data_IF_056047055940
#
_entry.id   IF_056047055940
#
_cell.length_a   1.000
_cell.length_b   1.000
_cell.length_c   1.000
_cell.angle_alpha   90.00
_cell.angle_beta   90.00
_cell.angle_gamma   90.00
#
_symmetry.space_group_name_H-M   'P 1'
#
loop_
_entity.id
_entity.type
_entity.pdbx_description
1 polymer ?
#
# COMPACT_ATOMS: atom_id res chain seq x y z
N UNK A 1 -8.67 -8.84 3.14
CA UNK A 1 -10.11 -8.93 3.16
C UNK A 1 -10.55 -7.65 2.06
N UNK A 2 -11.14 -7.73 1.15
CA UNK A 2 -11.80 -6.23 0.39
C UNK A 2 -12.86 -5.83 1.14
N UNK A 3 -12.78 -4.33 0.60
CA UNK A 3 -14.14 -3.76 1.27
C UNK A 3 -15.05 -3.91 0.41
N UNK A 4 -16.75 -4.11 0.57
CA UNK A 4 -17.21 -3.53 -0.41
C UNK A 4 -18.61 -3.12 -0.23
N UNK A 5 -19.68 -2.48 -1.08
CA UNK A 5 -20.43 -1.99 -0.27
C UNK A 5 -21.50 -2.62 -0.06
N UNK A 6 -22.04 -2.16 1.25
CA UNK A 6 -23.30 -2.57 2.28
C UNK A 6 -24.48 -3.89 1.09
N UNK A 7 -24.22 -5.29 1.76
CA UNK A 7 -25.43 -5.44 1.30
C UNK A 7 -26.80 -6.22 1.95
N UNK A 8 -26.42 -5.59 2.61
CA UNK A 8 -27.61 -6.29 4.03
C UNK A 8 -28.59 -4.54 4.35
N UNK A 9 -30.08 -4.72 3.89
CA UNK A 9 -30.83 -4.00 3.63
C UNK A 9 -30.90 -2.46 4.91
N UNK A 10 -30.16 -3.27 6.05
CA UNK A 10 -30.38 -2.09 7.21
C UNK A 10 -28.85 -1.61 7.26
N UNK A 11 -27.54 -2.21 6.80
CA UNK A 11 -26.87 -1.91 6.49
C UNK A 11 -26.31 -0.59 5.47
N UNK A 12 -27.34 -1.09 4.49
CA UNK A 12 -27.35 0.23 3.57
C UNK A 12 -28.06 1.28 4.17
N UNK A 13 -29.23 0.94 4.43
CA UNK A 13 -29.84 2.47 4.95
C UNK A 13 -28.98 3.37 6.32
N UNK A 14 -28.31 2.31 7.21
CA UNK A 14 -27.37 2.98 8.25
C UNK A 14 -26.56 3.75 6.78
N UNK A 15 -25.83 3.29 6.01
CA UNK A 15 -24.84 4.03 5.26
C UNK A 15 -24.91 5.02 4.62
N UNK A 16 -26.40 4.78 3.96
CA UNK A 16 -27.07 5.89 3.31
C UNK A 16 -27.37 7.06 4.17
N UNK A 17 -28.28 6.75 5.48
CA UNK A 17 -28.29 8.20 6.68
C UNK A 17 -26.94 8.84 7.31
N UNK A 18 -26.32 7.76 7.49
CA UNK A 18 -24.88 8.47 8.11
C UNK A 18 -24.06 9.07 6.48
N UNK A 19 -24.02 9.29 5.29
CA UNK A 19 -23.74 9.59 3.94
C UNK A 19 -24.73 11.17 3.93
N UNK A 20 -25.69 11.21 4.44
CA UNK A 20 -26.86 12.22 4.56
C UNK A 20 -26.44 13.24 5.19
N UNK A 21 -26.39 12.64 6.75
CA UNK A 21 -25.86 13.51 7.67
C UNK A 21 -24.21 14.08 7.42
N UNK A 22 -23.34 13.42 7.03
CA UNK A 22 -21.94 14.15 6.61
C UNK A 22 -22.40 15.14 5.37
N UNK A 23 -22.92 14.60 4.47
CA UNK A 23 -22.83 15.89 3.18
C UNK A 23 -23.97 17.07 3.85
N UNK A 24 -25.00 17.09 4.83
CA UNK A 24 -25.70 18.61 5.29
C UNK A 24 -24.78 18.94 6.23
N UNK A 25 -23.88 18.65 6.79
CA UNK A 25 -23.09 19.43 7.78
C UNK A 25 -23.89 19.63 8.78
N UNK A 26 -25.52 19.11 9.31
CA UNK A 26 -26.14 19.86 10.00
C UNK A 26 -25.96 19.38 11.27
N UNK A 27 -26.41 19.47 12.33
CA UNK A 27 -26.23 18.85 14.31
C UNK A 27 -26.48 17.50 14.10
N UNK A 28 -26.01 16.82 14.75
CA UNK A 28 -26.07 15.37 15.06
C UNK A 28 -25.89 15.04 15.85
N UNK A 29 -26.49 13.93 16.64
CA UNK A 29 -26.13 13.29 17.71
C UNK A 29 -24.56 12.32 17.56
N UNK A 30 -23.14 12.69 18.17
CA UNK A 30 -22.56 12.15 17.66
C UNK A 30 -22.22 10.91 18.41
N UNK A 31 -23.04 10.59 19.63
CA UNK A 31 -23.24 9.47 19.92
C UNK A 31 -23.54 8.18 19.56
N UNK A 32 -24.83 8.59 18.58
CA UNK A 32 -26.00 7.72 17.97
C UNK A 32 -25.07 7.88 16.97
N UNK A 33 -24.36 8.51 16.10
CA UNK A 33 -23.77 8.67 15.07
C UNK A 33 -22.68 7.71 15.07
N UNK A 34 -21.42 7.63 16.21
CA UNK A 34 -20.60 6.71 16.17
C UNK A 34 -21.23 5.31 16.42
N UNK A 35 -22.07 4.90 17.22
CA UNK A 35 -22.94 3.80 17.03
C UNK A 35 -23.60 3.11 16.10
N UNK A 36 -23.43 4.06 14.81
CA UNK A 36 -24.52 3.27 13.62
C UNK A 36 -23.04 3.16 12.83
N UNK A 37 -22.03 3.94 12.57
CA UNK A 37 -20.19 3.95 12.22
C UNK A 37 -19.98 2.46 12.27
N UNK A 38 -19.68 2.53 13.90
CA UNK A 38 -19.18 1.67 14.38
C UNK A 38 -19.85 -0.25 13.85
N UNK A 39 -21.15 -0.32 13.75
CA UNK A 39 -21.98 -1.18 13.26
C UNK A 39 -21.72 -1.25 11.58
N UNK A 40 -21.05 -0.79 10.58
CA UNK A 40 -20.87 -0.98 9.54
C UNK A 40 -19.43 -1.29 9.53
N UNK A 41 -18.78 -2.37 8.30
CA UNK A 41 -17.43 -2.36 7.89
C UNK A 41 -17.15 -0.48 7.58
N UNK A 42 -15.70 0.07 7.92
CA UNK A 42 -14.88 0.60 8.12
C UNK A 42 -13.81 0.66 7.50
N UNK A 43 -12.69 1.92 6.34
CA UNK A 43 -13.71 3.02 5.46
C UNK A 43 -15.56 2.47 4.91
N UNK A 44 -16.28 3.37 4.91
CA UNK A 44 -17.47 3.46 4.16
C UNK A 44 -17.17 3.20 2.78
N UNK A 45 -17.63 2.50 2.14
CA UNK A 45 -17.76 2.04 0.51
C UNK A 45 -19.40 1.67 0.62
N UNK A 46 -19.46 2.50 -1.12
CA UNK A 46 -20.66 2.80 -1.46
C UNK A 46 -20.60 3.08 -3.00
N UNK A 47 -21.46 1.99 -3.60
CA UNK A 47 -21.68 1.82 -4.85
C UNK A 47 -22.07 3.26 -5.83
N UNK A 48 -21.76 3.95 -6.81
CA UNK A 48 -22.24 4.86 -7.08
C UNK A 48 -23.42 4.22 -8.91
N UNK A 49 -24.70 5.06 -8.12
CA UNK A 49 -25.03 4.80 -9.77
C UNK A 49 -25.02 5.42 -11.08
N UNK A 50 -24.35 4.38 -11.97
CA UNK A 50 -24.33 4.07 -13.11
C UNK A 50 -22.68 4.74 -13.39
N UNK A 51 -22.13 3.90 -12.03
CA UNK A 51 -20.47 3.52 -12.51
C UNK A 51 -20.03 2.01 -11.28
N UNK A 52 -20.09 1.30 -12.23
CA UNK A 52 -19.93 0.07 -11.56
C UNK A 52 -18.14 -0.11 -11.26
N UNK A 53 -17.21 0.71 -12.33
CA UNK A 53 -16.03 0.52 -11.89
C UNK A 53 -15.49 1.48 -10.64
N UNK A 54 -16.05 2.19 -10.13
CA UNK A 54 -15.48 3.20 -9.42
C UNK A 54 -16.46 3.12 -8.22
N UNK A 55 -16.06 3.87 -6.72
CA UNK A 55 -17.20 3.56 -5.39
C UNK A 55 -16.63 5.16 -4.66
N UNK A 56 -17.62 5.52 -3.88
CA UNK A 56 -17.53 6.70 -3.29
C UNK A 56 -17.00 5.61 -1.98
N UNK A 57 -15.91 6.39 -1.25
CA UNK A 57 -14.98 5.95 -0.37
C UNK A 57 -15.39 6.84 1.31
N UNK A 58 -15.57 6.36 2.04
CA UNK A 58 -16.36 7.47 3.22
C UNK A 58 -15.32 6.91 4.22
N UNK A 59 -13.73 7.99 4.69
CA UNK A 59 -13.31 7.70 5.61
C UNK A 59 -13.86 8.80 6.49
N UNK A 60 -13.74 7.88 8.15
CA UNK A 60 -13.94 8.57 9.24
C UNK A 60 -13.03 8.46 10.06
N UNK A 61 -12.75 9.24 11.27
CA UNK A 61 -11.91 9.80 11.99
C UNK A 61 -12.45 10.49 13.46
N UNK A 62 -12.46 9.88 14.72
CA UNK A 62 -12.91 10.15 16.03
C UNK A 62 -11.84 11.09 16.75
N UNK A 63 -11.69 12.41 16.79
CA UNK A 63 -10.75 13.08 17.52
C UNK A 63 -11.09 13.18 18.88
N UNK A 64 -9.69 12.78 19.85
CA UNK A 64 -9.64 12.87 21.08
C UNK A 64 -9.82 14.05 21.53
N UNK A 65 -9.21 15.36 21.13
CA UNK A 65 -9.02 16.48 21.49
C UNK A 65 -9.08 17.20 20.28
N UNK A 66 -9.76 18.61 20.59
CA UNK A 66 -9.40 19.44 19.48
C UNK A 66 -8.18 19.39 18.73
N UNK A 67 -8.62 19.83 17.24
CA UNK A 67 -7.49 19.54 16.19
C UNK A 67 -7.52 20.59 14.86
N UNK A 68 -6.59 21.40 14.47
CA UNK A 68 -6.58 21.71 13.18
C UNK A 68 -6.79 21.45 11.85
N UNK A 69 -6.64 20.04 11.63
CA UNK A 69 -7.17 19.37 10.63
C UNK A 69 -6.78 17.59 10.97
N UNK A 70 -7.43 16.91 10.18
CA UNK A 70 -7.03 15.72 10.00
C UNK A 70 -6.99 15.07 8.27
N UNK A 71 -5.71 14.55 8.30
CA UNK A 71 -5.54 14.53 6.74
C UNK A 71 -5.34 12.73 6.74
N UNK A 72 -6.17 12.13 5.63
CA UNK A 72 -5.84 11.11 4.86
C UNK A 72 -5.19 11.01 4.24
N UNK A 73 -3.78 9.92 4.36
CA UNK A 73 -2.89 9.86 3.65
C UNK A 73 -2.51 8.90 3.15
N UNK A 74 -3.75 9.11 1.57
CA UNK A 74 -3.44 7.43 0.77
C UNK A 74 -2.63 7.38 -0.15
N UNK A 75 -2.48 6.63 -0.60
CA UNK A 75 -0.78 5.93 -1.07
C UNK A 75 -1.50 6.33 -2.74
N UNK A 76 -0.35 7.22 -3.53
CA UNK A 76 -0.74 7.68 -4.83
C UNK A 76 -2.04 8.33 -5.16
N UNK A 77 -3.46 8.82 -4.04
CA UNK A 77 -4.25 9.70 -4.46
C UNK A 77 -4.13 10.89 -3.87
N UNK A 78 -3.74 11.06 -2.44
CA UNK A 78 -3.85 11.95 -1.54
C UNK A 78 -1.98 12.32 -1.32
N UNK A 79 -1.06 11.31 -2.02
CA UNK A 79 0.23 12.00 -1.27
C UNK A 79 0.84 13.06 -2.32
N UNK A 80 2.14 13.09 -2.29
CA UNK A 80 2.67 14.43 -2.76
C UNK A 80 2.10 15.62 -3.25
N UNK A 81 1.72 16.03 -4.33
CA UNK A 81 1.35 17.51 -4.09
C UNK A 81 -0.71 17.41 -4.04
N UNK A 82 -1.18 16.05 -4.04
CA UNK A 82 -2.27 16.22 -3.91
C UNK A 82 -3.12 16.34 -2.48
N UNK A 83 -1.85 16.81 -1.66
CA UNK A 83 -2.52 16.92 -0.12
C UNK A 83 -3.84 17.49 0.40
N UNK A 84 -4.45 18.49 -0.39
CA UNK A 84 -5.47 18.89 -0.59
C UNK A 84 -7.11 18.11 -0.59
N UNK A 85 -6.76 16.57 -1.68
CA UNK A 85 -7.79 15.73 -2.17
C UNK A 85 -7.78 15.21 -0.40
N UNK A 86 -6.38 15.24 0.40
CA UNK A 86 -6.70 14.35 1.68
C UNK A 86 -7.15 14.77 2.98
N UNK A 87 -7.59 16.20 3.07
CA UNK A 87 -8.00 16.91 3.98
C UNK A 87 -9.14 16.54 4.57
N UNK A 88 -9.70 16.09 5.69
CA UNK A 88 -11.03 16.08 6.27
C UNK A 88 -11.77 17.08 6.99
N UNK A 89 -12.88 17.04 6.40
CA UNK A 89 -13.95 17.97 7.54
C UNK A 89 -14.78 17.71 8.20
N UNK A 90 -14.69 18.49 9.62
CA UNK A 90 -15.26 18.66 10.67
C UNK A 90 -16.41 18.52 10.47
N UNK A 91 -17.37 17.42 11.38
CA UNK A 91 -18.71 17.75 11.15
C UNK A 91 -18.62 19.20 12.49
N UNK A 92 -19.78 20.06 12.24
CA UNK A 92 -19.58 21.18 13.11
C UNK A 92 -20.00 20.90 14.84
N UNK A 93 -19.19 21.43 15.79
CA UNK A 93 -19.37 20.81 16.95
C UNK A 93 -19.34 19.59 17.75
N UNK A 94 -18.44 18.76 16.69
CA UNK A 94 -18.39 17.01 17.06
C UNK A 94 -16.89 17.03 17.29
N UNK A 95 -16.79 16.18 17.58
CA UNK A 95 -15.41 14.92 17.18
C UNK A 95 -15.06 14.17 15.63
N UNK A 96 -16.70 14.30 15.37
CA UNK A 96 -16.31 13.73 14.00
C UNK A 96 -15.80 14.52 12.46
N UNK A 97 -14.22 14.04 11.90
CA UNK A 97 -13.77 14.05 10.90
C UNK A 97 -14.61 13.10 9.58
N UNK A 98 -14.68 13.49 8.33
CA UNK A 98 -14.88 12.68 7.26
C UNK A 98 -14.05 13.34 6.11
N UNK A 99 -14.11 12.55 5.51
CA UNK A 99 -13.34 13.05 3.82
C UNK A 99 -14.31 11.76 2.75
N UNK A 100 -14.84 12.09 1.64
CA UNK A 100 -15.41 10.97 0.78
C UNK A 100 -14.58 11.41 -0.40
N UNK A 101 -14.06 10.12 -1.04
CA UNK A 101 -13.44 10.17 -2.09
C UNK A 101 -14.10 9.23 -3.16
N UNK A 102 -13.95 9.24 -4.83
CA UNK A 102 -14.65 8.94 -5.25
C UNK A 102 -12.71 8.18 -5.73
N UNK A 103 -12.85 6.39 -6.21
CA UNK A 103 -12.14 5.80 -6.42
C UNK A 103 -12.31 4.93 -7.22
N UNK A 104 -11.30 4.33 -8.21
CA UNK A 104 -11.66 3.38 -8.69
C UNK A 104 -11.50 1.78 -8.12
N UNK A 105 -13.18 1.13 -8.44
CA UNK A 105 -13.11 -0.34 -7.52
C UNK A 105 -12.25 -1.14 -7.47
N UNK A 106 -11.24 -1.26 -8.43
CA UNK A 106 -9.87 -2.03 -8.24
C UNK A 106 -8.78 -1.37 -7.56
N UNK A 107 -8.98 -0.40 -6.53
CA UNK A 107 -7.89 0.40 -6.17
C UNK A 107 -7.49 -0.70 -5.24
N UNK A 108 -6.47 -0.92 -4.73
CA UNK A 108 -5.81 -1.50 -3.23
C UNK A 108 -4.46 -0.28 -2.69
N UNK A 109 -4.42 -0.15 -1.85
CA UNK A 109 -3.38 1.17 -1.13
C UNK A 109 -3.15 1.07 0.13
N UNK A 110 -2.28 1.38 0.77
CA UNK A 110 -1.93 1.58 2.40
C UNK A 110 -2.50 2.92 2.76
N UNK A 111 -2.79 3.40 3.28
CA UNK A 111 -3.13 5.11 4.11
C UNK A 111 -3.18 4.70 5.69
N UNK A 112 -2.58 6.17 6.14
CA UNK A 112 -2.49 6.71 7.44
C UNK A 112 -3.61 7.59 7.50
N UNK A 113 -4.07 7.85 9.12
CA UNK A 113 -4.32 9.24 9.38
C UNK A 113 -3.94 9.98 10.17
N UNK A 114 -3.35 11.36 10.06
CA UNK A 114 -2.86 12.36 10.31
C UNK A 114 -3.59 13.20 10.80
N UNK A 115 -3.10 13.16 12.20
CA UNK A 115 -4.11 14.43 13.11
C UNK A 115 -2.87 15.82 13.03
N UNK A 116 -3.56 16.59 13.15
CA UNK A 116 -2.89 18.52 12.76
C UNK A 116 -3.02 18.91 13.84
N UNK A 117 -2.33 19.29 14.62
CA UNK A 117 -2.40 19.76 15.99
C UNK A 117 -2.78 21.23 15.45
N UNK A 118 -3.05 22.15 16.90
CA UNK A 118 -3.93 23.39 16.70
C UNK A 118 -2.81 24.56 15.94
N UNK A 119 -1.42 24.59 16.36
CA UNK A 119 -0.38 25.34 16.17
C UNK A 119 0.60 24.40 15.37
N UNK A 120 -0.03 23.58 14.61
CA UNK A 120 0.73 23.47 13.25
C UNK A 120 1.34 24.03 12.21
N UNK A 121 2.49 24.64 11.25
CA UNK A 121 2.40 25.97 10.17
C UNK A 121 2.13 25.03 9.42
N UNK A 122 1.69 26.16 8.23
CA UNK A 122 0.48 26.10 7.01
C UNK A 122 1.89 25.27 5.85
N UNK A 123 2.90 25.46 6.15
CA UNK A 123 4.51 24.87 5.87
C UNK A 123 4.54 23.44 5.68
N UNK A 124 4.45 22.66 6.96
CA UNK A 124 3.90 21.48 7.66
C UNK A 124 2.94 20.76 6.58
N UNK A 125 1.85 21.51 6.94
CA UNK A 125 0.77 20.84 6.04
C UNK A 125 0.64 20.83 5.00
N UNK A 126 1.45 21.91 4.21
CA UNK A 126 1.60 21.68 2.52
C UNK A 126 2.45 20.25 2.04
N UNK A 127 3.34 19.92 3.55
CA UNK A 127 4.16 18.51 3.20
C UNK A 127 3.99 17.28 3.84
N UNK A 128 2.47 17.47 4.38
CA UNK A 128 2.03 16.41 4.67
C UNK A 128 1.86 14.78 3.70
N UNK A 129 2.04 15.11 2.42
CA UNK A 129 1.89 14.37 1.13
C UNK A 129 3.46 13.63 1.09
N UNK A 130 4.23 14.44 1.28
CA UNK A 130 5.96 14.28 0.92
C UNK A 130 6.12 12.98 1.87
N UNK A 131 7.23 12.55 1.38
CA UNK A 131 8.22 11.50 1.77
C UNK A 131 8.25 11.97 3.06
N UNK A 132 9.13 13.20 3.27
CA UNK A 132 9.96 13.91 4.43
C UNK A 132 8.70 14.56 5.37
N UNK A 133 7.24 14.27 5.58
CA UNK A 133 6.45 14.82 6.28
C UNK A 133 6.68 14.35 7.63
N UNK A 134 6.69 15.92 8.49
CA UNK A 134 7.30 15.56 10.08
C UNK A 134 6.16 15.06 10.98
N UNK A 135 4.68 14.87 10.78
CA UNK A 135 3.49 14.89 11.07
C UNK A 135 3.58 13.50 11.03
N UNK A 136 3.46 12.56 11.73
CA UNK A 136 3.35 10.74 11.72
C UNK A 136 1.93 10.53 11.29
N UNK A 137 1.68 9.87 10.53
CA UNK A 137 0.52 8.91 10.35
C UNK A 137 0.36 7.86 11.46
N UNK A 138 -1.36 7.82 12.08
CA UNK A 138 -1.63 6.63 12.30
C UNK A 138 -2.18 5.65 11.38
N UNK A 139 -2.44 4.61 12.24
CA UNK A 139 -3.68 3.28 11.67
C UNK A 139 -4.82 3.81 12.11
N UNK A 140 -5.63 3.68 10.89
CA UNK A 140 -7.22 3.93 11.20
C UNK A 140 -7.66 3.05 11.92
N UNK A 141 -8.03 3.30 13.47
CA UNK A 141 -8.59 2.28 14.52
C UNK A 141 -9.95 1.81 13.62
N UNK A 142 -10.86 2.36 13.35
CA UNK A 142 -11.85 2.09 12.61
C UNK A 142 -11.97 0.90 11.75
N UNK A 143 -10.68 0.76 10.93
CA UNK A 143 -10.52 -0.34 9.59
C UNK A 143 -10.41 -1.47 10.49
N UNK A 144 -10.73 -2.59 9.99
CA UNK A 144 -10.91 -4.19 10.69
C UNK A 144 -10.23 -4.77 9.91
N UNK A 145 -9.33 -4.25 8.76
CA UNK A 145 -8.41 -5.05 7.35
C UNK A 145 -7.30 -5.03 8.04
N UNK A 146 -6.15 -6.37 8.77
CA UNK A 146 -5.19 -5.91 9.16
C UNK A 146 -4.29 -5.35 8.49
N UNK A 147 -3.60 -4.73 9.21
CA UNK A 147 -2.52 -3.35 8.51
C UNK A 147 -1.42 -3.95 7.33
N UNK A 148 -0.77 -3.18 7.28
CA UNK A 148 0.38 -3.87 6.83
C UNK A 148 1.61 -2.57 7.38
N UNK A 149 2.60 -3.29 7.24
CA UNK A 149 3.97 -2.90 8.06
C UNK A 149 5.00 -2.57 6.68
N UNK A 150 5.09 -1.12 5.77
CA UNK A 150 5.93 -1.45 4.73
C UNK A 150 7.78 -0.15 5.00
N UNK A 151 7.63 -0.01 6.41
CA UNK A 151 8.17 0.95 6.77
C UNK A 151 9.25 0.57 8.12
N UNK A 152 8.72 -0.46 8.50
CA UNK A 152 9.87 -0.93 9.71
C UNK A 152 9.11 -0.30 10.82
N UNK A 153 8.39 0.81 11.11
CA UNK A 153 7.93 1.64 12.25
C UNK A 153 6.50 1.50 12.74
N UNK A 154 5.60 1.07 11.66
CA UNK A 154 4.68 1.39 12.11
C UNK A 154 3.78 0.58 11.20
N UNK A 155 2.14 0.10 11.73
CA UNK A 155 1.36 -0.32 10.95
C UNK A 155 0.48 0.69 10.06
N UNK A 156 0.57 0.56 8.85
CA UNK A 156 -0.44 1.55 8.12
C UNK A 156 -1.50 0.27 7.70
N UNK A 157 -3.14 1.40 7.46
CA UNK A 157 -4.22 0.65 6.99
C UNK A 157 -4.18 0.02 5.66
N UNK A 158 -4.77 -0.75 5.32
CA UNK A 158 -4.87 -1.22 4.13
C UNK A 158 -6.39 -1.17 3.64
N UNK A 159 -6.65 -0.35 2.22
CA UNK A 159 -7.92 -0.17 1.72
C UNK A 159 -7.83 -1.09 0.53
N UNK A 160 -8.42 -1.97 0.45
CA UNK A 160 -8.61 -2.33 -0.76
C UNK A 160 -9.97 -3.12 -1.27
N UNK A 161 -10.62 -2.77 -2.40
CA UNK A 161 -11.96 -2.65 -2.35
C UNK A 161 -12.47 -3.71 -3.23
N UNK A 162 -13.89 -4.17 -3.58
CA UNK A 162 -14.27 -5.27 -3.91
C UNK A 162 -13.49 -5.83 -5.16
N UNK A 163 -13.61 -4.80 -6.46
CA UNK A 163 -12.81 -5.18 -7.61
C UNK A 163 -10.82 -5.48 -7.73
N UNK A 164 -10.66 -5.12 -6.81
CA UNK A 164 -8.79 -4.97 -6.38
C UNK A 164 -8.79 -6.71 -6.81
N UNK A 165 -7.69 -6.17 -7.29
CA UNK A 165 -7.00 -7.74 -8.14
C UNK A 165 -6.98 -8.89 -6.81
N UNK A 166 -6.82 -10.23 -6.76
CA UNK A 166 -6.26 -11.02 -5.98
C UNK A 166 -4.86 -11.27 -5.85
N UNK A 167 -4.48 -11.00 -4.54
CA UNK A 167 -2.87 -11.29 -4.28
C UNK A 167 -2.66 -12.57 -3.40
N UNK A 168 -3.22 -13.94 -3.50
CA UNK A 168 -3.76 -14.57 -2.68
C UNK A 168 -2.48 -15.40 -2.21
N UNK A 169 -0.85 -15.18 -3.01
CA UNK A 169 0.13 -15.38 -2.49
C UNK A 169 0.30 -14.45 -1.24
N UNK A 170 -0.30 -13.41 -0.89
CA UNK A 170 0.55 -13.05 0.14
C UNK A 170 -1.15 -13.10 1.03
N UNK A 171 -1.57 -13.96 1.06
CA UNK A 171 -3.05 -14.21 2.12
C UNK A 171 -2.59 -14.35 3.52
N UNK A 172 -1.23 -14.53 3.89
CA UNK A 172 -0.96 -14.22 5.61
C UNK A 172 0.17 -15.58 6.24
N UNK A 173 -0.10 -16.47 4.86
CA UNK A 173 0.90 -17.26 5.48
C UNK A 173 2.38 -17.10 5.40
N UNK A 174 2.99 -16.83 6.56
CA UNK A 174 4.46 -16.16 6.23
C UNK A 174 5.70 -17.35 6.62
N UNK A 175 5.28 -19.05 6.78
CA UNK A 175 6.04 -20.14 5.61
C UNK A 175 6.27 -20.21 4.57
N UNK A 176 7.93 -20.89 4.69
CA UNK A 176 8.16 -20.38 3.28
C UNK A 176 9.05 -22.16 3.40
N UNK A 177 8.87 -22.95 2.48
CA UNK A 177 9.72 -24.23 2.21
C UNK A 177 11.45 -23.95 1.56
N UNK A 178 11.56 -23.09 0.99
CA UNK A 178 12.55 -23.07 0.54
C UNK A 178 13.60 -22.52 1.66
N UNK A 179 14.91 -22.53 1.16
CA UNK A 179 16.09 -21.98 2.26
C UNK A 179 16.48 -20.49 1.95
N UNK A 180 17.05 -19.33 2.78
CA UNK A 180 17.20 -18.12 2.91
C UNK A 180 18.66 -18.35 3.62
N UNK A 181 19.50 -17.62 2.81
CA UNK A 181 20.76 -17.24 3.15
C UNK A 181 20.76 -16.10 3.21
N UNK A 182 21.69 -15.25 4.29
CA UNK A 182 22.16 -14.00 4.42
C UNK A 182 23.48 -14.16 4.17
N UNK A 183 24.33 -12.70 4.01
CA UNK A 183 25.76 -12.19 4.13
C UNK A 183 25.71 -10.79 3.70
N UNK A 184 27.05 -10.48 3.99
CA UNK A 184 27.38 -9.17 4.42
C UNK A 184 28.38 -9.32 2.90
N UNK A 185 28.38 -7.67 2.20
CA UNK A 185 29.07 -7.81 1.00
C UNK A 185 29.12 -6.42 0.62
N UNK A 186 30.61 -6.25 0.17
CA UNK A 186 30.89 -4.43 0.04
C UNK A 186 30.44 -4.07 -1.26
N UNK A 187 29.40 -3.26 -1.54
CA UNK A 187 28.58 -3.16 -2.79
C UNK A 187 28.65 -1.37 -2.81
N UNK A 188 29.20 -0.89 -4.14
CA UNK A 188 29.12 0.60 -4.20
C UNK A 188 30.20 0.65 -3.26
N UNK A 189 31.38 0.53 -2.14
CA UNK A 189 32.10 1.31 -1.64
C UNK A 189 31.38 1.28 -0.49
N UNK A 190 29.81 0.26 0.18
CA UNK A 190 29.05 0.16 1.44
C UNK A 190 29.23 -1.22 1.54
N UNK A 191 29.03 -1.26 3.04
CA UNK A 191 28.84 -2.64 3.62
C UNK A 191 27.13 -2.73 3.60
N UNK A 192 26.84 -3.66 3.05
CA UNK A 192 25.15 -4.38 2.78
C UNK A 192 25.02 -5.56 3.05
N UNK A 193 23.88 -5.56 3.77
CA UNK A 193 23.45 -7.29 4.07
C UNK A 193 22.51 -7.94 2.99
N UNK A 194 23.35 -8.84 2.01
CA UNK A 194 22.54 -9.68 0.97
C UNK A 194 21.74 -10.71 1.67
N UNK A 195 20.88 -11.47 0.49
CA UNK A 195 19.54 -12.23 0.88
C UNK A 195 19.41 -13.05 -0.29
N UNK A 196 19.83 -14.80 0.03
CA UNK A 196 19.30 -15.46 -1.18
C UNK A 196 18.06 -15.83 -0.83
N UNK A 197 17.56 -16.24 -1.18
CA UNK A 197 16.31 -17.09 -1.08
C UNK A 197 15.81 -18.45 -1.99
N UNK A 198 16.30 -19.67 -2.01
CA UNK A 198 16.39 -20.60 -2.85
C UNK A 198 14.82 -21.19 -2.83
N UNK A 199 13.96 -21.45 -3.68
CA UNK A 199 12.41 -22.74 -3.50
C UNK A 199 13.16 -23.82 -2.99
N UNK A 200 11.97 -24.57 -2.34
CA UNK A 200 12.36 -25.75 -2.40
C UNK A 200 11.92 -26.38 -3.75
N UNK A 201 12.11 -26.99 -4.58
CA UNK A 201 11.72 -27.30 -6.41
C UNK A 201 12.84 -28.06 -6.52
N UNK A 202 12.64 -29.43 -7.34
CA UNK A 202 13.51 -30.02 -8.10
C UNK A 202 14.30 -29.26 -9.07
N UNK A 203 15.54 -29.05 -9.27
CA UNK A 203 16.45 -28.20 -9.84
C UNK A 203 16.73 -29.09 -11.44
N UNK A 204 15.14 -29.09 -12.19
CA UNK A 204 15.41 -29.74 -13.81
C UNK A 204 15.88 -28.48 -14.15
N UNK A 205 15.68 -27.27 -13.99
CA UNK A 205 16.54 -26.50 -14.96
C UNK A 205 17.06 -25.40 -14.40
N UNK A 206 18.24 -24.34 -14.76
CA UNK A 206 18.46 -23.23 -14.15
C UNK A 206 17.16 -22.63 -13.62
N UNK A 207 17.45 -22.17 -12.25
CA UNK A 207 16.32 -21.08 -11.70
C UNK A 207 16.27 -19.60 -12.33
N UNK A 208 15.41 -19.18 -12.65
CA UNK A 208 15.64 -17.52 -12.95
C UNK A 208 16.17 -16.67 -11.33
N UNK A 209 16.70 -15.79 -11.98
CA UNK A 209 16.58 -14.73 -10.81
C UNK A 209 16.23 -13.39 -10.38
N UNK A 210 15.35 -13.02 -9.06
CA UNK A 210 14.88 -11.76 -8.90
C UNK A 210 16.06 -11.00 -8.04
N UNK A 211 15.97 -9.90 -8.29
CA UNK A 211 16.64 -8.94 -7.64
C UNK A 211 15.89 -7.96 -6.72
N UNK A 212 15.70 -7.99 -5.90
CA UNK A 212 15.02 -6.83 -4.92
C UNK A 212 15.89 -5.42 -4.88
N UNK A 213 15.46 -4.49 -4.61
CA UNK A 213 15.84 -3.78 -3.45
C UNK A 213 15.25 -3.84 -2.42
N UNK A 214 15.81 -2.95 -1.33
CA UNK A 214 14.84 -2.95 0.24
C UNK A 214 14.46 -4.50 0.80
N UNK A 215 15.72 -5.19 0.81
CA UNK A 215 15.56 -6.55 0.90
C UNK A 215 14.68 -7.17 2.06
N UNK A 216 15.16 -5.98 3.12
CA UNK A 216 14.77 -5.87 4.52
C UNK A 216 13.10 -5.57 4.78
N UNK A 217 12.50 -4.85 3.84
CA UNK A 217 11.39 -4.75 3.58
C UNK A 217 10.42 -5.83 3.04
N UNK A 218 10.75 -6.44 1.85
CA UNK A 218 10.22 -7.69 1.39
C UNK A 218 10.54 -9.28 2.11
N UNK A 219 11.85 -9.29 2.74
CA UNK A 219 11.96 -10.24 3.56
C UNK A 219 11.61 -10.67 5.00
N UNK A 220 11.75 -9.14 5.66
CA UNK A 220 11.08 -9.23 7.71
C UNK A 220 9.64 -8.80 7.15
N UNK A 221 9.38 -8.01 6.60
CA UNK A 221 7.45 -7.46 6.82
C UNK A 221 6.70 -7.72 6.00
N UNK A 222 7.03 -7.87 4.48
CA UNK A 222 6.08 -8.05 3.52
C UNK A 222 5.95 -9.83 3.33
N UNK A 223 6.92 -10.96 3.09
CA UNK A 223 7.03 -12.17 3.88
C UNK A 223 7.46 -12.95 2.13
N UNK A 224 8.27 -12.39 1.33
CA UNK A 224 8.22 -12.28 0.00
C UNK A 224 8.49 -13.99 -0.28
N UNK A 225 9.18 -14.70 0.57
CA UNK A 225 9.75 -15.69 0.66
C UNK A 225 8.45 -16.94 0.19
N UNK A 226 7.70 -16.73 1.27
CA UNK A 226 6.33 -17.41 1.64
C UNK A 226 4.87 -17.31 0.03
N UNK A 227 5.62 -15.97 -0.43
CA UNK A 227 4.36 -15.43 -1.78
C UNK A 227 5.56 -16.44 -2.74
N UNK A 228 6.30 -16.13 -3.03
CA UNK A 228 7.01 -17.25 -4.37
C UNK A 228 6.87 -18.44 -4.46
N UNK A 229 7.03 -19.45 -2.83
CA UNK A 229 6.52 -20.27 -3.28
C UNK A 229 5.00 -20.70 -3.03
N UNK A 230 4.24 -19.70 -2.93
CA UNK A 230 2.89 -20.10 -3.33
C UNK A 230 2.57 -19.37 -4.89
N UNK A 231 3.42 -19.09 -5.31
CA UNK A 231 3.59 -18.53 -6.92
C UNK A 231 3.70 -19.48 -7.62
N UNK A 232 4.75 -20.20 -7.20
CA UNK A 232 5.44 -21.17 -7.81
C UNK A 232 4.26 -22.35 -7.49
N UNK A 233 3.95 -22.72 -6.39
CA UNK A 233 2.97 -23.86 -6.18
C UNK A 233 1.84 -23.95 -7.10
N UNK A 234 1.58 -22.56 -7.84
CA UNK A 234 -0.40 -22.56 -8.28
C UNK A 234 0.37 -22.25 -9.54
N UNK A 235 1.50 -22.66 -10.29
CA UNK A 235 1.82 -22.42 -11.38
C UNK A 235 2.01 -21.07 -12.14
N UNK A 236 1.87 -19.96 -11.00
CA UNK A 236 1.29 -18.68 -11.54
C UNK A 236 2.84 -18.60 -12.33
N UNK A 237 3.77 -18.34 -11.75
CA UNK A 237 5.48 -18.05 -12.31
C UNK A 237 6.18 -19.41 -12.21
N UNK A 238 7.12 -19.52 -13.20
CA UNK A 238 8.06 -20.44 -13.40
C UNK A 238 9.02 -19.98 -11.97
N UNK A 239 9.50 -21.48 -11.30
CA UNK A 239 10.44 -21.43 -10.27
C UNK A 239 12.04 -20.09 -10.87
N UNK A 240 12.10 -19.58 -9.47
CA UNK A 240 13.25 -18.50 -9.36
C UNK A 240 13.21 -18.42 -7.83
N UNK A 241 14.68 -18.29 -7.66
CA UNK A 241 15.78 -17.27 -6.74
C UNK A 241 15.53 -16.08 -6.65
N UNK A 242 15.36 -15.31 -5.17
CA UNK A 242 15.73 -13.95 -4.86
C UNK A 242 16.27 -13.83 -4.24
N UNK A 243 17.05 -12.38 -4.79
CA UNK A 243 18.30 -12.23 -4.33
C UNK A 243 17.37 -10.38 -3.97
N UNK A 244 17.80 -10.72 -2.09
CA UNK A 244 17.43 -9.25 -1.81
C UNK A 244 18.45 -7.96 -1.28
N UNK A 245 18.49 -7.20 -1.03
CA UNK A 245 19.96 -6.42 -1.33
C UNK A 245 19.34 -5.40 -0.25
N UNK A 246 19.68 -5.05 0.83
CA UNK A 246 19.08 -4.74 1.49
C UNK A 246 19.27 -3.05 1.55
N UNK A 247 18.43 -1.66 2.31
CA UNK A 247 19.23 -0.86 2.45
C UNK A 247 19.98 -0.37 3.60
N UNK A 248 21.28 0.02 3.72
CA UNK A 248 21.82 0.56 5.04
C UNK A 248 20.91 1.69 5.91
N UNK A 249 20.18 2.65 5.28
CA UNK A 249 19.35 3.61 5.49
C UNK A 249 17.97 4.19 4.84
N UNK A 250 17.00 4.29 5.49
CA UNK A 250 15.99 4.71 4.48
C UNK A 250 15.91 6.25 3.40
N UNK A 251 17.17 7.01 3.79
CA UNK A 251 18.06 8.25 3.20
C UNK A 251 18.41 7.86 1.98
N UNK A 252 18.92 6.02 1.77
CA UNK A 252 19.35 5.75 0.99
C UNK A 252 19.11 4.65 0.25
N UNK A 253 17.84 4.83 0.02
CA UNK A 253 17.57 3.94 -1.25
C UNK A 253 17.19 4.03 -2.44
N UNK A 254 17.24 5.67 -2.91
CA UNK A 254 18.12 5.83 -4.34
C UNK A 254 19.09 5.32 -4.58
N UNK A 255 20.19 4.85 -3.62
CA UNK A 255 21.21 4.61 -4.03
C UNK A 255 21.60 3.14 -4.21
N UNK A 256 20.54 2.61 -3.54
CA UNK A 256 20.48 0.73 -3.43
C UNK A 256 20.01 0.41 -4.90
N UNK A 257 19.32 1.07 -5.36
CA UNK A 257 18.43 1.18 -6.87
C UNK A 257 19.87 1.11 -7.45
N UNK A 258 20.61 2.12 -7.77
CA UNK A 258 21.92 2.13 -8.54
C UNK A 258 22.67 0.92 -8.39
N UNK A 259 23.26 0.59 -7.12
CA UNK A 259 23.68 -0.28 -7.11
C UNK A 259 22.99 -2.08 -7.36
N UNK A 260 21.53 -2.29 -7.29
CA UNK A 260 21.26 -3.68 -8.14
C UNK A 260 20.86 -3.12 -9.62
N UNK A 261 21.48 -1.97 -10.50
CA UNK A 261 21.57 -2.09 -11.68
C UNK A 261 22.96 -2.15 -12.14
N UNK A 262 23.72 -1.95 -11.19
CA UNK A 262 25.25 -1.83 -11.14
C UNK A 262 25.58 -3.96 -11.45
N UNK A 263 25.20 -4.29 -10.14
CA UNK A 263 25.37 -5.43 -9.76
C UNK A 263 24.85 -6.57 -11.01
N UNK A 264 24.07 -5.85 -11.48
CA UNK A 264 22.97 -6.79 -12.71
C UNK A 264 23.99 -6.63 -13.87
N UNK A 265 24.98 -5.70 -14.00
CA UNK A 265 25.51 -5.36 -15.01
C UNK A 265 26.70 -6.28 -14.90
N UNK A 266 27.45 -6.80 -13.67
CA UNK A 266 28.20 -7.21 -13.22
C UNK A 266 28.27 -8.65 -13.55
N UNK A 267 26.81 -9.48 -13.84
CA UNK A 267 26.80 -11.00 -13.67
C UNK A 267 26.98 -11.61 -14.71
N UNK A 268 27.41 -12.44 -15.27
CA UNK A 268 27.07 -12.81 -16.49
C UNK A 268 26.45 -13.15 -17.51
N UNK A 269 26.39 -12.95 -19.01
CA UNK A 269 25.18 -12.23 -19.60
C UNK A 269 24.13 -13.81 -19.81
N UNK A 270 24.36 -14.90 -19.23
CA UNK A 270 23.28 -16.11 -19.04
C UNK A 270 22.84 -15.35 -17.78
N UNK A 271 22.36 -14.76 -16.88
CA UNK A 271 21.79 -14.45 -16.08
C UNK A 271 20.90 -13.79 -15.69
N UNK A 272 21.03 -12.46 -16.89
CA UNK A 272 20.38 -11.02 -17.11
C UNK A 272 19.69 -11.40 -18.02
N UNK A 273 18.59 -12.03 -18.47
CA UNK A 273 18.34 -11.53 -19.86
C UNK A 273 16.92 -11.08 -19.43
N UNK A 274 16.30 -9.96 -20.08
CA UNK A 274 15.80 -9.10 -19.43
C UNK A 274 13.68 -9.62 -20.06
N UNK A 275 13.15 -9.66 -18.90
CA UNK A 275 12.03 -10.32 -19.72
C UNK A 275 10.80 -9.24 -20.82
N UNK A 276 11.90 -9.93 -21.54
CA UNK A 276 10.90 -8.91 -23.08
C UNK A 276 9.45 -9.73 -23.11
N UNK A 277 8.10 -9.35 -23.07
CA UNK A 277 7.31 -9.69 -23.49
C UNK A 277 7.31 -10.06 -24.81
N UNK A 278 6.77 -11.24 -25.11
CA UNK A 278 6.80 -11.90 -26.02
C UNK A 278 5.21 -11.35 -26.46
N UNK A 279 5.91 -10.86 -27.85
CA UNK A 279 4.29 -10.70 -28.22
C UNK A 279 3.23 -12.10 -29.11
N UNK A 280 2.35 -12.30 -28.39
CA UNK A 280 1.66 -13.26 -29.06
C UNK A 280 0.04 -12.38 -29.65
N UNK A 281 -0.02 -12.25 -30.64
CA UNK A 281 -0.99 -11.66 -31.30
C UNK A 281 -1.93 -12.70 -30.81
N UNK A 282 -3.37 -11.79 -30.70
CA UNK A 282 -4.58 -12.50 -30.01
C UNK A 282 -5.75 -11.71 -29.12
N UNK A 283 -5.70 -10.91 -29.08
CA UNK A 283 -7.62 -10.80 -27.65
C UNK A 283 -6.97 -10.36 -26.50
N UNK A 284 -6.68 -9.64 -26.14
CA UNK A 284 -7.70 -9.22 -24.75
C UNK A 284 -6.61 -8.52 -23.65
N UNK A 285 -6.71 -7.57 -22.98
CA UNK A 285 -6.02 -6.51 -21.76
C UNK A 285 -5.00 -6.68 -21.79
N UNK A 286 -4.27 -5.15 -21.59
CA UNK A 286 -3.35 -4.27 -21.02
C UNK A 286 -2.92 -4.27 -19.55
N UNK A 287 -2.11 -3.58 -19.66
CA UNK A 287 -1.39 -2.54 -18.20
C UNK A 287 -0.66 -3.82 -17.11
N UNK A 288 0.98 -3.35 -17.70
CA UNK A 288 1.80 -3.09 -16.18
C UNK A 288 2.65 -2.24 -16.09
N UNK A 289 1.36 -1.14 -15.00
CA UNK A 289 2.49 -0.38 -14.54
C UNK A 289 2.65 -0.32 -13.04
N UNK A 290 4.25 -0.51 -12.88
CA UNK A 290 5.13 0.20 -11.49
C UNK A 290 6.17 0.50 -11.60
N UNK A 291 5.81 1.95 -11.25
CA UNK A 291 6.73 2.82 -11.27
C UNK A 291 8.56 2.59 -10.93
N UNK A 292 8.95 3.25 -12.35
CA UNK A 292 10.65 3.49 -11.64
C UNK A 292 10.43 5.00 -11.94
N UNK A 293 11.16 5.76 -11.40
CA UNK A 293 11.49 7.19 -11.11
C UNK A 293 13.18 7.06 -11.12
N UNK A 294 13.90 6.17 -11.96
CA UNK A 294 15.59 6.71 -12.17
C UNK A 294 15.51 7.89 -12.91
N UNK A 295 15.93 9.23 -12.41
CA UNK A 295 16.93 9.90 -13.73
C UNK A 295 17.90 9.44 -13.34
N UNK A 296 18.25 8.51 -14.46
CA UNK A 296 19.48 8.20 -14.70
C UNK A 296 19.91 9.73 -16.02
N UNK A 297 20.09 10.82 -15.26
CA UNK A 297 21.01 11.81 -16.10
C UNK A 297 21.98 11.15 -17.15
N UNK A 298 21.42 11.47 -18.31
CA UNK A 298 22.48 11.46 -19.24
C UNK A 298 24.05 12.24 -18.96
N UNK A 299 25.22 11.91 -19.08
CA UNK A 299 26.16 12.29 -19.82
C UNK A 299 27.07 11.07 -19.97
#
# INVERSE_FOLDING_TARGET
MRLSPPVAPVAIQTATRLRRQLAAGSQVDASHFWREANSLALPLVTAINGADDEREVTFLWRAASPLRGVYVRLNRVTDKDNVAKGMMTQLPTTDIWHLTLRLPASYCGSYTMVEIPPETPDETVLQLGSRFASLVGKADPLNSTPGINVRGNAQESVLALDHAPAQEEWSGCRAYAGQLFTSEHRLAGQRRRVRLYLPDVPVVQPLGLLVLTDGEIWFDHLGVSAAIDAAIRSGRIAPVAVLGIDNINAVNASQSSAVAASWCSTLPNACCQPFAPTTRNGSGRTVHKRCWQGKASAA
#
